data_IF_253995898918
#
_entry.id   IF_253995898918
#
_cell.length_a   1.000
_cell.length_b   1.000
_cell.length_c   1.000
_cell.angle_alpha   90.00
_cell.angle_beta   90.00
_cell.angle_gamma   90.00
#
_symmetry.space_group_name_H-M   'P 1'
#
loop_
_entity.id
_entity.type
_entity.pdbx_description
1 polymer ?
#
# COMPACT_ATOMS: atom_id res chain seq x y z
N UNK A 1 13.57 11.81 -5.90
CA UNK A 1 14.42 10.97 -4.52
C UNK A 1 13.74 11.44 -3.38
N UNK A 2 13.29 10.55 -2.45
CA UNK A 2 12.63 10.95 -1.59
C UNK A 2 14.24 10.86 -0.09
N UNK A 3 13.66 11.84 1.02
CA UNK A 3 14.82 12.45 1.64
C UNK A 3 14.38 11.59 2.85
N UNK A 4 14.96 10.55 3.41
CA UNK A 4 15.33 10.86 4.61
C UNK A 4 14.44 11.12 5.47
N UNK A 5 13.52 11.46 5.89
CA UNK A 5 12.96 12.38 7.03
C UNK A 5 13.64 11.39 8.70
N UNK A 6 14.51 11.63 9.11
CA UNK A 6 15.10 11.79 10.55
C UNK A 6 13.81 12.01 11.19
N UNK A 7 13.52 10.93 12.43
CA UNK A 7 13.32 10.97 13.79
C UNK A 7 14.82 10.94 14.37
N UNK A 8 14.48 11.85 14.50
CA UNK A 8 16.47 12.07 15.80
C UNK A 8 15.91 11.06 17.28
N UNK A 9 16.75 9.87 17.21
CA UNK A 9 16.83 9.46 18.37
C UNK A 9 18.19 9.74 19.03
N UNK A 10 17.56 10.38 20.11
CA UNK A 10 19.04 10.62 21.25
C UNK A 10 18.89 9.54 22.07
N UNK A 11 20.08 8.63 22.03
CA UNK A 11 20.13 7.85 22.60
C UNK A 11 21.94 7.87 22.14
N UNK A 12 22.75 8.16 23.11
CA UNK A 12 24.13 8.18 23.22
C UNK A 12 24.31 6.85 23.59
N UNK A 13 25.88 6.06 23.46
CA UNK A 13 26.38 5.49 23.47
C UNK A 13 27.96 5.79 23.46
N UNK A 14 29.10 6.40 24.15
CA UNK A 14 30.05 5.75 23.85
C UNK A 14 30.67 4.79 23.80
N UNK A 15 31.51 4.48 23.00
CA UNK A 15 32.96 2.93 23.58
C UNK A 15 32.00 1.75 22.88
N UNK A 16 32.61 0.97 21.92
CA UNK A 16 32.64 -0.20 21.69
C UNK A 16 33.78 -0.24 20.10
N UNK A 17 35.15 -0.87 20.80
CA UNK A 17 36.35 -0.79 20.42
C UNK A 17 36.55 -2.45 19.16
N UNK A 18 37.29 -2.19 18.31
CA UNK A 18 37.85 -2.63 17.36
C UNK A 18 37.54 -4.16 17.15
N UNK A 19 36.98 -5.04 17.98
CA UNK A 19 36.37 -5.91 17.77
C UNK A 19 35.22 -6.99 17.43
N UNK A 20 34.81 -6.32 16.60
CA UNK A 20 33.33 -6.64 15.59
C UNK A 20 33.52 -7.07 14.43
N UNK A 21 34.65 -7.26 13.67
CA UNK A 21 34.90 -7.33 11.95
C UNK A 21 35.29 -9.31 11.72
N UNK A 22 35.39 -9.91 13.10
CA UNK A 22 36.05 -11.09 12.72
C UNK A 22 34.28 -12.39 13.30
N UNK A 23 33.06 -12.30 12.91
CA UNK A 23 32.35 -13.40 12.40
C UNK A 23 31.96 -13.01 10.74
N UNK A 24 32.75 -13.76 10.05
CA UNK A 24 32.22 -13.84 8.35
C UNK A 24 30.70 -14.55 8.84
N UNK A 25 30.02 -13.19 7.74
CA UNK A 25 28.56 -13.63 8.27
C UNK A 25 28.78 -14.51 6.72
N UNK A 26 28.60 -15.66 6.84
CA UNK A 26 28.25 -16.92 5.91
C UNK A 26 26.60 -16.88 5.65
N UNK A 27 26.25 -16.17 4.31
CA UNK A 27 24.92 -16.45 3.91
C UNK A 27 24.53 -17.67 4.21
N UNK A 28 24.59 -18.33 5.45
CA UNK A 28 23.51 -19.74 5.52
C UNK A 28 22.59 -19.40 5.90
N UNK A 29 21.52 -19.24 5.34
CA UNK A 29 19.84 -19.32 5.64
C UNK A 29 20.47 -20.98 5.81
N UNK A 30 19.46 -21.18 6.96
CA UNK A 30 19.73 -23.01 7.37
C UNK A 30 19.38 -23.58 6.21
N UNK A 31 20.01 -25.01 6.13
CA UNK A 31 19.84 -25.58 4.63
C UNK A 31 18.22 -26.12 4.92
N UNK A 32 17.72 -26.10 5.85
CA UNK A 32 15.61 -26.73 6.15
C UNK A 32 15.10 -25.48 6.18
N UNK A 33 15.53 -24.22 5.93
CA UNK A 33 14.78 -22.76 5.74
C UNK A 33 13.64 -23.14 5.38
N UNK A 34 12.50 -22.79 5.45
CA UNK A 34 10.62 -23.41 4.62
C UNK A 34 10.89 -22.13 3.85
N UNK A 35 11.68 -21.23 3.97
CA UNK A 35 10.93 -19.64 3.50
C UNK A 35 12.92 -18.90 3.38
N UNK A 36 13.85 -19.40 2.51
CA UNK A 36 14.85 -18.89 2.47
C UNK A 36 14.92 -17.47 1.61
N UNK A 37 15.20 -16.59 2.10
CA UNK A 37 15.74 -15.06 1.53
C UNK A 37 16.35 -15.06 -0.23
N UNK A 38 16.00 -14.43 -0.73
CA UNK A 38 16.40 -14.76 -2.32
C UNK A 38 17.66 -13.59 -2.44
N UNK A 39 19.03 -14.61 -2.86
CA UNK A 39 19.75 -13.64 -2.92
C UNK A 39 20.23 -12.37 -3.45
N UNK A 40 19.03 -12.68 -4.82
CA UNK A 40 19.42 -11.77 -5.97
C UNK A 40 19.04 -10.05 -5.43
N UNK A 41 17.55 -10.78 -4.44
CA UNK A 41 16.58 -9.59 -3.89
C UNK A 41 17.59 -9.01 -2.79
N UNK A 42 18.05 -9.40 -2.26
CA UNK A 42 18.86 -8.95 -1.25
C UNK A 42 19.98 -8.24 -1.67
N UNK A 43 20.92 -8.66 -2.65
CA UNK A 43 22.05 -8.14 -3.13
C UNK A 43 21.24 -6.46 -3.72
N UNK A 44 20.03 -6.63 -4.73
CA UNK A 44 19.39 -5.18 -4.85
C UNK A 44 18.96 -4.22 -3.99
N UNK A 45 18.38 -4.96 -2.84
CA UNK A 45 17.85 -4.07 -1.58
C UNK A 45 19.22 -3.52 -0.93
N UNK A 46 20.50 -4.43 -1.05
CA UNK A 46 21.66 -3.69 -0.44
C UNK A 46 22.13 -2.62 -1.16
N UNK A 47 22.21 -2.93 -2.56
CA UNK A 47 22.95 -1.86 -3.79
C UNK A 47 22.23 -0.40 -2.89
N UNK A 48 20.44 -0.36 -3.08
CA UNK A 48 19.91 0.44 -2.97
C UNK A 48 19.80 1.62 -1.69
N UNK A 49 20.45 0.83 -0.47
CA UNK A 49 20.36 0.81 0.72
C UNK A 49 21.91 1.32 0.41
N UNK A 50 22.96 0.98 -0.31
CA UNK A 50 24.10 1.81 -0.56
C UNK A 50 24.61 3.24 -1.31
N UNK A 51 23.79 3.35 -2.13
CA UNK A 51 23.48 4.15 -3.39
C UNK A 51 22.60 5.45 -2.47
N UNK A 52 22.06 4.85 -1.67
CA UNK A 52 21.04 6.19 -1.29
C UNK A 52 21.92 6.57 -0.21
N UNK A 53 22.69 5.61 0.55
CA UNK A 53 23.70 6.27 1.64
C UNK A 53 25.07 7.33 1.13
N UNK A 54 25.24 6.88 -0.48
CA UNK A 54 26.29 7.25 -0.53
C UNK A 54 25.87 8.76 -1.31
N UNK A 55 24.53 8.68 -2.02
CA UNK A 55 24.19 9.88 -2.48
C UNK A 55 24.75 11.10 -2.95
N UNK A 56 24.11 12.24 -3.46
CA UNK A 56 24.73 13.57 -3.82
C UNK A 56 25.64 13.88 -2.56
N UNK A 57 25.89 13.17 -2.25
CA UNK A 57 26.96 14.14 -0.62
C UNK A 57 28.52 14.17 -1.44
N UNK A 58 27.90 15.36 -1.63
CA UNK A 58 29.49 16.36 -2.60
C UNK A 58 30.75 15.26 -3.03
N UNK A 59 31.40 15.38 -3.81
CA UNK A 59 32.35 14.64 -3.99
C UNK A 59 33.57 14.90 -2.99
N UNK A 60 34.02 13.63 -2.72
CA UNK A 60 35.05 14.28 -1.91
C UNK A 60 36.46 14.67 -2.28
N UNK A 61 37.54 15.25 -1.98
CA UNK A 61 38.36 15.82 -2.42
C UNK A 61 39.14 14.59 -2.64
N UNK A 62 39.24 13.85 -1.47
CA UNK A 62 39.62 12.11 -1.41
C UNK A 62 39.38 11.24 -2.32
N UNK A 63 39.59 10.75 -3.45
CA UNK A 63 38.90 9.37 -3.70
C UNK A 63 39.04 8.56 -3.40
N UNK A 64 39.57 7.80 -2.49
CA UNK A 64 39.75 6.78 -1.58
C UNK A 64 38.49 7.02 -0.26
N UNK A 65 38.04 7.70 0.00
CA UNK A 65 36.86 8.80 0.58
C UNK A 65 35.60 8.60 0.19
N UNK A 66 34.73 7.57 0.21
CA UNK A 66 33.68 7.83 -0.10
C UNK A 66 32.73 8.52 0.95
N UNK A 67 32.06 9.59 1.16
CA UNK A 67 31.19 9.98 1.91
C UNK A 67 29.69 9.56 2.17
N UNK A 68 29.26 9.45 3.39
CA UNK A 68 28.02 9.01 4.07
C UNK A 68 27.27 9.65 4.40
N UNK A 69 26.21 9.95 4.35
CA UNK A 69 24.83 11.05 4.72
C UNK A 69 24.63 10.58 5.82
N UNK A 70 24.86 8.68 6.18
CA UNK A 70 24.56 8.60 7.85
C UNK A 70 25.66 7.46 7.92
N UNK A 71 26.28 6.62 9.45
CA UNK A 71 27.06 6.44 10.06
C UNK A 71 26.74 4.94 9.40
N UNK A 72 28.56 4.14 9.25
CA UNK A 72 28.39 3.11 8.52
C UNK A 72 27.58 2.19 9.61
N UNK A 73 28.02 1.91 10.79
CA UNK A 73 27.60 1.01 11.80
C UNK A 73 25.97 1.04 12.26
N UNK A 74 25.11 2.20 11.63
CA UNK A 74 23.55 2.93 11.54
C UNK A 74 22.75 1.87 10.32
N UNK A 75 23.81 1.84 9.56
CA UNK A 75 23.40 0.92 7.97
C UNK A 75 23.45 -0.02 8.06
N UNK A 76 24.82 -0.99 8.84
CA UNK A 76 24.98 -1.71 9.24
C UNK A 76 24.22 -2.67 9.90
N UNK A 77 23.58 -1.89 10.89
CA UNK A 77 22.16 -2.26 12.02
C UNK A 77 21.25 -2.42 11.31
N UNK A 78 20.35 -1.27 10.49
CA UNK A 78 19.60 -1.42 9.60
C UNK A 78 19.91 -3.24 8.48
N UNK A 79 20.56 -3.03 7.81
CA UNK A 79 21.01 -4.50 7.24
C UNK A 79 20.88 -5.85 8.01
N UNK A 80 21.23 -6.20 9.23
CA UNK A 80 21.34 -6.79 10.22
C UNK A 80 19.34 -7.08 10.77
N UNK A 81 18.71 -6.44 10.72
CA UNK A 81 17.29 -6.10 11.09
C UNK A 81 16.64 -7.16 9.82
N UNK A 82 16.93 -6.44 8.29
CA UNK A 82 16.47 -6.87 7.35
C UNK A 82 16.88 -8.50 7.30
N UNK A 83 18.02 -8.66 7.43
CA UNK A 83 18.79 -10.34 7.05
C UNK A 83 18.35 -11.33 8.33
N UNK A 84 18.38 -10.80 9.35
CA UNK A 84 18.67 -11.86 10.87
C UNK A 84 17.03 -11.61 10.94
N UNK A 85 16.61 -10.44 11.28
CA UNK A 85 15.61 -10.83 12.09
C UNK A 85 13.79 -10.56 10.97
N UNK A 86 14.61 -10.27 9.63
CA UNK A 86 13.27 -10.56 8.76
C UNK A 86 12.03 -9.34 8.33
N UNK A 87 13.01 -8.60 8.97
CA UNK A 87 12.07 -7.23 9.09
C UNK A 87 11.93 -6.53 7.39
N UNK A 88 10.85 -6.26 6.95
CA UNK A 88 10.76 -5.87 5.75
C UNK A 88 11.27 -4.50 5.47
N UNK A 89 12.35 -4.63 3.92
CA UNK A 89 12.98 -3.37 3.38
C UNK A 89 12.62 -2.15 3.86
N UNK A 90 11.50 -2.42 3.28
CA UNK A 90 10.29 -0.79 3.60
C UNK A 90 10.53 0.20 4.28
N UNK A 91 10.10 -1.13 6.04
CA UNK A 91 10.19 -0.93 7.13
C UNK A 91 11.73 -0.33 7.46
N UNK A 92 12.28 -0.81 6.76
CA UNK A 92 13.76 -0.52 7.46
C UNK A 92 14.36 0.36 6.91
N UNK A 93 14.15 0.99 5.73
CA UNK A 93 14.21 2.35 4.98
C UNK A 93 13.06 3.17 5.21
N UNK A 94 12.39 3.09 5.78
CA UNK A 94 10.45 3.71 6.19
C UNK A 94 10.12 4.35 5.32
N UNK A 95 10.14 3.93 3.70
CA UNK A 95 9.43 4.10 2.71
C UNK A 95 9.08 3.01 1.26
N UNK A 96 8.20 3.33 0.45
CA UNK A 96 8.02 2.13 -0.20
C UNK A 96 8.06 3.15 -1.48
N UNK A 97 8.55 2.47 -2.48
CA UNK A 97 8.28 3.27 -4.41
C UNK A 97 6.87 2.46 -4.76
N UNK A 98 6.15 3.32 -5.29
CA UNK A 98 4.82 2.63 -5.71
C UNK A 98 4.37 3.74 -6.91
N UNK A 99 4.62 3.47 -8.14
CA UNK A 99 4.07 4.27 -9.65
C UNK A 99 5.16 5.21 -9.51
N UNK A 100 4.67 6.56 -9.48
CA UNK A 100 5.58 8.19 -9.73
C UNK A 100 5.49 8.81 -7.91
N UNK A 101 5.34 7.83 -7.11
CA UNK A 101 5.31 8.12 -5.78
C UNK A 101 6.54 7.36 -4.54
N UNK A 102 6.68 8.18 -3.76
CA UNK A 102 7.38 7.97 -2.74
C UNK A 102 6.97 7.84 -1.08
N UNK A 103 6.18 6.79 -0.88
CA UNK A 103 5.65 7.00 -0.13
C UNK A 103 6.34 6.53 1.55
N UNK A 104 5.69 7.31 2.32
CA UNK A 104 6.15 6.81 3.88
C UNK A 104 5.50 5.72 4.23
N UNK A 105 6.08 4.54 4.83
CA UNK A 105 5.68 3.12 5.67
C UNK A 105 6.57 2.94 6.47
N UNK A 106 5.64 2.20 7.15
CA UNK A 106 6.26 1.26 8.69
C UNK A 106 5.38 0.51 9.39
N UNK A 107 5.71 -0.24 10.28
CA UNK A 107 5.23 -1.13 11.09
C UNK A 107 3.52 -0.53 11.32
N UNK A 108 2.95 -1.23 11.43
CA UNK A 108 1.53 -1.45 11.31
C UNK A 108 0.61 -0.60 10.23
N UNK A 109 1.12 -0.60 9.29
CA UNK A 109 0.41 -0.34 7.86
C UNK A 109 1.02 -1.02 6.81
N UNK A 110 0.41 -1.60 5.87
CA UNK A 110 0.42 -2.68 4.65
C UNK A 110 1.71 -1.65 3.63
N UNK A 111 2.58 -2.40 3.04
CA UNK A 111 3.28 -2.32 1.90
C UNK A 111 2.22 -2.36 0.57
N UNK A 112 2.56 -1.24 0.27
CA UNK A 112 1.92 -0.83 -1.47
C UNK A 112 2.03 -2.04 -2.13
N UNK A 113 1.34 -2.90 -2.84
CA UNK A 113 1.68 -3.69 -4.22
C UNK A 113 1.73 -3.20 -5.15
N UNK A 114 2.99 -3.38 -5.62
CA UNK A 114 2.89 -3.19 -7.39
C UNK A 114 1.23 -3.27 -8.00
N UNK A 115 0.89 -4.83 -7.93
CA UNK A 115 -0.22 -4.91 -8.50
C UNK A 115 -1.56 -3.77 -8.31
N UNK A 116 -1.53 -3.02 -6.96
CA UNK A 116 -2.62 -2.37 -6.70
C UNK A 116 -2.61 -0.96 -7.51
N UNK A 117 -1.59 -0.68 -7.85
CA UNK A 117 -0.63 0.31 -8.99
C UNK A 117 -2.28 0.29 -9.98
N UNK A 118 -2.78 -0.28 -10.90
CA UNK A 118 -3.75 -0.36 -11.59
C UNK A 118 -5.22 -0.27 -11.67
N UNK A 119 -5.42 0.10 -10.03
CA UNK A 119 -6.48 0.85 -8.91
C UNK A 119 -6.49 2.34 -9.98
N UNK A 120 -5.44 3.23 -9.90
CA UNK A 120 -5.57 4.30 -9.92
C UNK A 120 -5.46 4.39 -11.69
N UNK A 121 -5.07 3.68 -12.45
CA UNK A 121 -5.17 4.01 -14.04
C UNK A 121 -7.21 3.32 -14.21
N UNK A 122 -7.57 2.19 -13.61
CA UNK A 122 -9.30 2.04 -13.53
C UNK A 122 -9.81 3.63 -13.42
N UNK A 123 -9.35 4.09 -12.25
CA UNK A 123 -10.12 5.49 -11.78
C UNK A 123 -9.78 6.72 -13.09
N UNK A 124 -8.73 6.86 -13.65
CA UNK A 124 -8.22 7.62 -13.88
C UNK A 124 -8.84 7.47 -15.93
N UNK A 125 -9.04 6.27 -16.19
CA UNK A 125 -10.15 5.68 -17.59
C UNK A 125 -11.53 6.63 -17.20
N UNK A 126 -11.93 6.33 -16.06
CA UNK A 126 -13.52 6.88 -15.65
C UNK A 126 -13.47 8.08 -15.99
N UNK A 127 -12.97 8.45 -15.25
CA UNK A 127 -12.49 10.32 -14.88
C UNK A 127 -12.53 10.82 -16.03
N UNK A 128 -11.64 10.71 -16.81
CA UNK A 128 -11.15 11.04 -18.64
C UNK A 128 -13.06 11.02 -19.20
N UNK A 129 -13.38 9.38 -19.19
CA UNK A 129 -14.82 9.08 -19.76
C UNK A 129 -15.80 10.00 -19.64
N UNK A 130 -15.80 10.64 -18.08
CA UNK A 130 -16.50 11.35 -17.59
C UNK A 130 -16.34 12.92 -17.93
N UNK A 131 -15.57 13.16 -18.42
CA UNK A 131 -15.18 14.72 -18.55
C UNK A 131 -15.82 15.75 -19.24
N UNK A 132 -16.15 16.97 -19.15
CA UNK A 132 -17.31 17.31 -19.59
C UNK A 132 -18.88 17.39 -18.99
N UNK A 133 -19.29 15.91 -18.37
CA UNK A 133 -20.36 15.64 -18.01
C UNK A 133 -20.97 15.83 -16.71
N UNK A 134 -21.74 16.82 -16.43
CA UNK A 134 -22.50 17.18 -15.60
C UNK A 134 -21.57 18.67 -14.63
N UNK A 135 -22.68 19.50 -13.63
CA UNK A 135 -22.10 20.45 -13.18
C UNK A 135 -21.50 20.19 -11.87
N UNK A 136 -21.87 19.00 -10.85
CA UNK A 136 -21.80 18.55 -9.62
C UNK A 136 -20.09 18.41 -9.68
N UNK A 137 -20.27 18.60 -8.29
CA UNK A 137 -18.65 17.91 -6.87
C UNK A 137 -18.40 16.26 -7.09
N UNK A 138 -17.51 15.55 -7.81
CA UNK A 138 -17.12 14.58 -7.35
C UNK A 138 -16.39 13.74 -6.42
N UNK A 139 -17.12 13.33 -5.45
CA UNK A 139 -16.93 12.72 -4.40
C UNK A 139 -16.46 11.38 -4.66
N UNK A 140 -15.23 10.87 -4.60
CA UNK A 140 -14.66 9.33 -4.92
C UNK A 140 -14.12 9.12 -2.80
N UNK A 141 -14.36 7.66 -2.72
CA UNK A 141 -13.66 6.88 -1.88
C UNK A 141 -12.54 5.96 -1.99
N UNK A 142 -12.03 5.78 -1.05
CA UNK A 142 -10.94 4.55 -1.29
C UNK A 142 -10.52 3.86 0.98
N UNK A 143 -11.12 2.80 0.82
CA UNK A 143 -11.58 2.22 1.81
C UNK A 143 -10.47 1.04 2.21
N UNK A 144 -10.10 1.28 3.51
CA UNK A 144 -9.23 0.26 4.15
C UNK A 144 -7.53 1.25 3.56
N UNK A 145 -6.95 2.79 3.68
CA UNK A 145 -6.46 3.24 2.61
C UNK A 145 -4.84 2.84 2.81
N UNK A 146 -4.81 2.40 4.12
CA UNK A 146 -3.68 2.47 4.66
C UNK A 146 -2.52 3.35 4.49
N UNK A 147 -1.35 2.87 3.82
CA UNK A 147 -0.79 4.27 3.42
C UNK A 147 -0.75 5.25 2.64
N UNK A 148 -2.30 5.28 2.29
CA UNK A 148 -2.64 6.21 1.40
C UNK A 148 -2.59 5.95 0.12
N UNK A 149 -1.60 5.11 -0.17
CA UNK A 149 -1.16 4.84 -1.96
C UNK A 149 -2.04 4.87 -2.64
N UNK A 150 -3.26 4.72 -2.33
CA UNK A 150 -5.02 5.05 -3.60
C UNK A 150 -5.40 6.21 -3.26
N UNK A 151 -5.61 6.83 -2.44
CA UNK A 151 -5.93 8.08 -2.40
C UNK A 151 -4.97 8.93 -2.72
N UNK A 152 -3.53 9.22 -2.28
CA UNK A 152 -2.73 10.32 -3.08
C UNK A 152 -3.06 9.73 -4.75
N UNK A 153 -2.57 8.28 -4.92
CA UNK A 153 -2.67 8.40 -6.30
C UNK A 153 -4.02 8.85 -6.97
N UNK A 154 -5.00 8.87 -6.80
CA UNK A 154 -6.73 8.77 -7.03
C UNK A 154 -6.76 10.63 -6.92
N UNK A 155 -5.94 11.37 -5.69
CA UNK A 155 -6.22 13.02 -5.76
C UNK A 155 -4.93 13.65 -6.93
N UNK A 156 -4.32 13.15 -7.56
CA UNK A 156 -3.81 13.39 -8.98
C UNK A 156 -4.29 13.14 -10.01
N UNK A 157 -5.54 12.30 -9.82
CA UNK A 157 -6.10 11.94 -11.40
C UNK A 157 -7.53 12.46 -10.96
N UNK A 158 -7.93 12.07 -10.41
CA UNK A 158 -9.39 13.13 -10.22
C UNK A 158 -9.65 14.20 -10.92
N UNK A 159 -10.62 15.23 -11.58
CA UNK A 159 -10.69 16.00 -11.55
C UNK A 159 -10.28 17.09 -10.90
N UNK A 160 -10.54 18.98 -11.78
CA UNK A 160 -10.38 19.72 -10.59
C UNK A 160 -11.89 20.04 -9.43
N UNK A 161 -12.84 19.28 -10.01
CA UNK A 161 -14.31 19.36 -9.12
C UNK A 161 -13.99 17.99 -8.14
N UNK A 162 -13.09 17.41 -8.28
CA UNK A 162 -13.07 16.00 -7.55
C UNK A 162 -11.97 15.96 -6.32
N UNK A 163 -12.66 15.55 -4.77
CA UNK A 163 -12.10 15.03 -4.37
C UNK A 163 -12.06 13.64 -3.51
N UNK A 164 -11.10 13.17 -3.10
CA UNK A 164 -11.14 11.70 -2.11
C UNK A 164 -11.33 11.94 -0.29
N UNK A 165 -12.60 11.07 -0.56
CA UNK A 165 -12.31 10.62 1.03
C UNK A 165 -12.07 9.06 1.15
N UNK A 166 -10.79 8.89 1.96
CA UNK A 166 -10.07 7.80 1.99
C UNK A 166 -10.32 7.39 3.82
N UNK A 167 -10.85 6.21 4.25
CA UNK A 167 -10.78 5.68 5.39
C UNK A 167 -10.28 4.46 5.86
N UNK A 168 -9.71 4.31 7.07
CA UNK A 168 -8.98 3.07 7.51
C UNK A 168 -9.63 3.21 8.82
N UNK A 169 -9.33 2.00 9.69
CA UNK A 169 -9.34 1.34 10.62
C UNK A 169 -8.69 1.79 11.65
N UNK A 170 -7.10 1.77 11.36
CA UNK A 170 -5.79 1.61 11.71
C UNK A 170 -5.60 3.37 12.29
N UNK A 171 -5.45 3.58 13.64
CA UNK A 171 -5.37 4.93 13.80
C UNK A 171 -3.35 5.37 13.36
N UNK A 172 -3.27 3.68 13.18
CA UNK A 172 -1.62 4.20 12.27
C UNK A 172 -1.70 4.55 11.17
N UNK A 173 -2.29 3.36 10.54
CA UNK A 173 -2.67 3.57 8.94
C UNK A 173 -3.17 5.22 8.70
N UNK A 174 -4.00 5.67 9.51
CA UNK A 174 -4.43 7.05 9.13
C UNK A 174 -3.49 8.26 9.77
N UNK A 175 -2.39 8.39 10.40
CA UNK A 175 -1.44 8.99 10.93
C UNK A 175 -0.91 8.93 9.68
N UNK A 176 -0.12 8.06 8.80
CA UNK A 176 0.76 7.30 7.65
C UNK A 176 0.09 8.20 6.64
N UNK A 177 -1.13 7.78 6.76
CA UNK A 177 -1.99 8.14 5.40
C UNK A 177 -1.77 9.89 4.81
N UNK A 178 -2.43 10.17 6.20
CA UNK A 178 -2.06 11.90 6.35
C UNK A 178 -0.78 12.64 6.19
N UNK A 179 0.57 12.03 6.79
CA UNK A 179 1.52 12.40 6.15
C UNK A 179 1.76 12.06 4.36
N UNK A 180 1.66 10.90 4.18
CA UNK A 180 1.80 11.30 2.71
C UNK A 180 0.69 11.94 1.96
N UNK A 181 -0.49 12.34 1.97
CA UNK A 181 -1.30 13.25 1.71
C UNK A 181 -0.80 14.68 1.78
N UNK A 182 -0.30 14.80 2.79
CA UNK A 182 0.73 16.39 3.29
C UNK A 182 2.03 16.29 2.34
N UNK A 183 2.60 15.61 2.38
CA UNK A 183 3.76 15.46 1.55
C UNK A 183 3.94 15.71 0.22
N UNK A 184 2.59 15.21 -0.70
CA UNK A 184 2.41 15.60 -2.01
C UNK A 184 1.61 16.98 -2.24
N UNK A 185 0.67 17.66 -1.01
CA UNK A 185 0.78 18.81 -1.17
C UNK A 185 -1.11 18.62 -1.53
N UNK A 186 -1.65 17.13 -0.75
CA UNK A 186 -3.04 17.46 -1.45
C UNK A 186 -3.92 17.29 -0.50
N UNK A 187 -3.69 18.14 0.53
CA UNK A 187 -4.55 18.08 1.51
C UNK A 187 -5.73 18.61 1.46
N UNK A 188 -6.68 19.31 0.55
CA UNK A 188 -7.57 20.43 0.23
C UNK A 188 -8.24 19.32 -1.14
N UNK A 189 -7.78 18.07 -1.43
CA UNK A 189 -8.08 16.99 -2.37
C UNK A 189 -8.18 15.91 -1.73
N UNK A 190 -7.36 15.01 -0.70
CA UNK A 190 -7.63 14.01 0.14
C UNK A 190 -7.74 14.01 1.14
N UNK A 191 -9.39 13.83 1.77
CA UNK A 191 -9.38 13.55 3.40
C UNK A 191 -9.00 12.43 3.65
N UNK A 192 -8.66 12.32 4.64
CA UNK A 192 -8.06 11.05 5.68
C UNK A 192 -9.22 10.92 7.16
N UNK A 193 -10.63 10.18 7.17
CA UNK A 193 -11.51 10.20 7.99
C UNK A 193 -11.09 8.65 8.95
N UNK A 194 -11.17 8.65 10.34
CA UNK A 194 -10.97 7.15 10.55
C UNK A 194 -11.85 6.65 10.80
N UNK A 195 -12.08 5.15 10.72
CA UNK A 195 -13.39 4.57 11.24
C UNK A 195 -13.55 3.13 10.63
N UNK A 196 -14.85 2.34 10.49
CA UNK A 196 -14.87 1.09 9.77
C UNK A 196 -15.79 1.58 8.44
N UNK A 197 -14.92 0.68 7.34
CA UNK A 197 -15.60 1.09 6.06
C UNK A 197 -15.94 2.34 5.48
N UNK A 198 -17.68 2.26 5.91
CA UNK A 198 -18.38 3.33 5.23
C UNK A 198 -18.95 4.28 6.60
N UNK A 199 -18.70 3.75 7.68
CA UNK A 199 -19.04 4.49 8.93
C UNK A 199 -18.56 5.78 8.79
N UNK A 200 -17.49 6.01 8.73
CA UNK A 200 -16.97 7.95 8.51
C UNK A 200 -17.45 8.47 7.12
N UNK A 201 -18.56 7.83 6.06
CA UNK A 201 -19.04 8.17 5.06
C UNK A 201 -20.22 8.89 5.02
N UNK A 202 -20.93 8.69 6.29
CA UNK A 202 -22.50 8.81 6.22
C UNK A 202 -22.95 9.96 5.69
N UNK A 203 -22.36 11.27 5.85
CA UNK A 203 -22.54 12.27 4.77
C UNK A 203 -22.89 12.30 3.26
N UNK A 204 -21.42 11.62 2.75
CA UNK A 204 -21.79 11.55 1.63
C UNK A 204 -22.57 10.13 0.80
N UNK A 205 -22.93 9.80 1.22
CA UNK A 205 -24.25 8.55 1.08
C UNK A 205 -24.94 8.14 -0.09
N UNK A 206 -25.27 7.83 -0.91
CA UNK A 206 -25.53 8.48 -1.74
C UNK A 206 -25.32 9.00 -2.83
N UNK A 207 -23.81 9.24 -2.94
CA UNK A 207 -23.14 10.66 -3.54
C UNK A 207 -22.02 10.25 -4.19
N UNK A 208 -21.08 9.10 -3.96
CA UNK A 208 -19.78 9.16 -4.41
C UNK A 208 -19.92 8.47 -5.71
N UNK A 209 -19.35 9.47 -6.77
CA UNK A 209 -18.93 9.18 -7.96
C UNK A 209 -18.44 7.73 -8.29
N UNK A 210 -17.40 7.72 -7.05
CA UNK A 210 -16.96 6.17 -6.99
C UNK A 210 -16.10 5.52 -5.88
N UNK A 211 -15.90 4.54 -5.45
CA UNK A 211 -15.55 3.83 -4.43
C UNK A 211 -14.46 2.44 -4.74
N UNK A 212 -12.90 2.38 -4.10
CA UNK A 212 -12.14 1.57 -4.29
C UNK A 212 -11.67 1.18 -2.91
N UNK A 213 -11.07 -0.20 -3.32
CA UNK A 213 -10.42 -0.86 -2.02
C UNK A 213 -9.88 -1.98 -2.45
N UNK A 214 -8.70 -1.64 -1.75
CA UNK A 214 -7.59 -3.10 -1.63
C UNK A 214 -7.96 -3.55 0.27
N UNK A 215 -9.36 -4.57 -0.11
CA UNK A 215 -9.45 -5.30 1.23
C UNK A 215 -8.39 -6.38 1.75
N UNK A 216 -8.62 -6.31 3.00
CA UNK A 216 -7.91 -7.57 3.42
C UNK A 216 -8.73 -8.70 2.95
N UNK A 217 -8.19 -9.78 2.00
CA UNK A 217 -8.72 -10.76 1.09
C UNK A 217 -7.83 -12.57 1.39
N UNK A 218 -7.14 -11.93 2.17
CA UNK A 218 -6.53 -13.18 2.65
C UNK A 218 -7.30 -14.44 3.54
N UNK A 219 -7.55 -15.75 3.05
CA UNK A 219 -8.51 -16.73 3.92
C UNK A 219 -7.41 -16.83 5.29
N UNK A 220 -7.91 -16.40 6.55
CA UNK A 220 -7.14 -16.76 8.11
C UNK A 220 -6.23 -18.24 7.99
N UNK A 221 -6.89 -19.25 7.05
CA UNK A 221 -6.34 -20.59 7.00
C UNK A 221 -4.86 -20.70 6.01
N UNK A 222 -4.60 -19.19 5.69
CA UNK A 222 -3.14 -19.32 4.57
C UNK A 222 -2.30 -18.30 5.77
N UNK A 223 -2.72 -17.67 6.48
CA UNK A 223 -1.77 -16.45 7.33
C UNK A 223 -0.30 -17.46 8.03
N UNK A 224 -0.46 -18.47 8.06
CA UNK A 224 0.31 -19.04 8.56
C UNK A 224 1.52 -19.56 7.74
N UNK A 225 1.49 -19.70 6.28
CA UNK A 225 2.17 -19.68 5.28
C UNK A 225 2.49 -18.48 4.78
N UNK A 226 2.58 -17.32 5.40
CA UNK A 226 2.87 -15.95 4.56
C UNK A 226 4.45 -16.02 5.08
N UNK A 227 5.73 -15.32 3.62
CA UNK A 227 6.48 -15.13 4.04
C UNK A 227 6.51 -14.43 5.24
N UNK A 228 7.68 -14.83 5.90
CA UNK A 228 8.33 -13.81 7.07
C UNK A 228 8.17 -12.30 7.28
N UNK A 229 8.65 -11.95 6.43
CA UNK A 229 8.52 -10.52 6.38
C UNK A 229 6.79 -9.68 6.19
N UNK A 230 5.91 -10.78 5.77
CA UNK A 230 4.68 -10.35 5.68
C UNK A 230 3.97 -11.07 6.88
N UNK A 231 4.00 -12.29 7.38
CA UNK A 231 3.14 -12.74 8.28
C UNK A 231 3.69 -11.95 9.67
N UNK A 232 4.86 -11.85 9.91
CA UNK A 232 5.48 -11.23 11.11
C UNK A 232 5.14 -10.01 11.28
N UNK A 233 5.46 -8.76 10.43
CA UNK A 233 5.37 -7.53 10.21
C UNK A 233 3.96 -7.01 9.84
N UNK A 234 3.67 -7.37 9.16
CA UNK A 234 2.41 -6.43 8.31
C UNK A 234 1.55 -6.92 9.04
N UNK A 235 0.27 -5.65 9.44
CA UNK A 235 -0.72 -5.50 10.11
C UNK A 235 -1.54 -6.59 9.67
N UNK A 236 -1.84 -7.76 10.65
CA UNK A 236 -2.83 -8.98 10.66
C UNK A 236 -4.27 -8.28 9.86
N UNK A 237 -4.55 -6.87 10.37
CA UNK A 237 -6.04 -6.24 9.91
C UNK A 237 -6.15 -5.91 8.39
N UNK A 238 -4.61 -5.88 7.94
CA UNK A 238 -4.73 -5.55 6.67
C UNK A 238 -4.56 -6.82 5.55
N UNK A 239 -4.81 -8.55 6.23
CA UNK A 239 -4.32 -9.06 5.47
C UNK A 239 -5.38 -10.14 5.63
N UNK A 240 -5.72 -10.30 7.21
CA UNK A 240 -6.88 -11.51 6.92
C UNK A 240 -8.70 -11.18 6.80
N UNK A 241 -8.46 -11.71 5.40
CA UNK A 241 -9.82 -11.52 4.96
C UNK A 241 -11.35 -12.63 5.20
N UNK A 242 -10.86 -13.24 6.49
CA UNK A 242 -11.81 -13.98 7.09
C UNK A 242 -11.52 -15.62 6.89
N UNK A 243 -12.53 -16.22 7.18
CA UNK A 243 -12.49 -17.84 6.92
C UNK A 243 -12.08 -18.01 5.27
N UNK A 244 -12.98 -17.21 4.41
CA UNK A 244 -12.73 -17.87 3.21
C UNK A 244 -12.07 -16.38 2.22
N UNK A 245 -12.09 -15.64 2.90
CA UNK A 245 -11.21 -14.03 2.31
C UNK A 245 -11.75 -13.59 2.00
N UNK A 246 -13.52 -13.68 1.88
CA UNK A 246 -14.38 -12.76 0.92
C UNK A 246 -15.27 -12.06 2.07
N UNK A 247 -14.84 -11.85 3.16
CA UNK A 247 -15.64 -10.98 4.13
C UNK A 247 -15.83 -9.88 4.30
N UNK A 248 -15.21 -9.51 3.86
CA UNK A 248 -15.02 -7.80 3.88
C UNK A 248 -15.12 -7.36 1.91
N UNK A 249 -15.12 -8.40 1.29
CA UNK A 249 -15.57 -7.78 -0.49
C UNK A 249 -16.87 -7.85 -0.03
N UNK A 250 -17.69 -9.10 0.51
CA UNK A 250 -18.88 -8.89 0.00
C UNK A 250 -19.53 -8.01 1.00
N UNK A 251 -18.95 -7.55 1.96
CA UNK A 251 -19.55 -6.36 3.07
C UNK A 251 -19.42 -4.96 1.82
N UNK A 252 -18.02 -4.84 1.52
CA UNK A 252 -18.16 -3.65 0.21
C UNK A 252 -18.74 -3.80 -0.79
N UNK A 253 -19.18 -4.78 -1.28
CA UNK A 253 -20.17 -5.08 -2.64
C UNK A 253 -21.56 -4.30 -2.61
N UNK A 254 -21.97 -5.34 -0.47
CA UNK A 254 -23.37 -4.60 -0.46
C UNK A 254 -23.33 -3.48 0.06
N UNK A 255 -22.65 -2.72 0.74
CA UNK A 255 -22.28 -1.09 0.89
C UNK A 255 -22.51 -0.39 -0.22
N UNK A 256 -21.83 -0.64 -1.01
CA UNK A 256 -22.01 0.05 -2.19
C UNK A 256 -23.06 0.31 -3.29
N UNK A 257 -23.90 -0.79 -3.12
CA UNK A 257 -25.38 0.20 -3.28
C UNK A 257 -26.05 1.10 -2.72
N UNK A 258 -25.65 1.13 -1.29
CA UNK A 258 -26.22 2.03 -0.57
C UNK A 258 -25.40 3.72 -0.78
N UNK A 259 -24.10 3.59 -0.99
CA UNK A 259 -22.53 4.85 -1.23
C UNK A 259 -22.67 5.37 -2.56
N UNK A 260 -22.88 4.87 -3.58
CA UNK A 260 -22.65 5.25 -4.84
C UNK A 260 -24.01 5.51 -5.30
N UNK A 261 -23.76 7.07 -6.25
CA UNK A 261 -24.38 7.31 -6.75
C UNK A 261 -25.21 6.57 -8.21
N UNK A 262 -26.11 7.06 -8.94
CA UNK A 262 -25.80 5.93 -10.07
C UNK A 262 -25.31 6.52 -11.03
N UNK A 263 -25.02 5.38 -11.84
CA UNK A 263 -23.67 5.56 -12.38
C UNK A 263 -21.93 5.81 -11.80
N UNK A 264 -21.94 5.35 -10.85
CA UNK A 264 -21.48 5.35 -10.01
C UNK A 264 -19.86 4.03 -10.29
N UNK A 265 -18.80 4.63 -10.07
CA UNK A 265 -17.99 3.17 -10.60
C UNK A 265 -17.64 2.80 -8.67
N UNK A 266 -17.17 0.95 -9.01
CA UNK A 266 -16.17 0.57 -8.31
C UNK A 266 -15.01 -0.01 -8.86
N UNK A 267 -14.57 -0.37 -7.86
CA UNK A 267 -13.58 -0.92 -7.93
C UNK A 267 -12.77 -1.89 -6.74
N UNK A 268 -12.35 -3.10 -6.63
CA UNK A 268 -12.28 -3.79 -5.28
C UNK A 268 -11.08 -5.02 -6.08
N UNK A 269 -9.81 -4.85 -5.11
CA UNK A 269 -8.72 -5.29 -5.50
C UNK A 269 -9.15 -7.28 -4.52
N UNK A 270 -8.49 -8.30 -5.38
CA UNK A 270 -8.72 -9.54 -4.86
C UNK A 270 -7.69 -10.26 -5.12
N UNK A 271 -7.55 -11.55 -4.69
CA UNK A 271 -6.26 -12.62 -4.29
C UNK A 271 -5.78 -13.35 -5.52
N UNK A 272 -6.76 -13.02 -6.61
CA UNK A 272 -6.95 -13.55 -7.67
C UNK A 272 -7.96 -14.27 -8.61
N UNK A 273 -8.07 -14.91 -9.71
CA UNK A 273 -8.96 -15.29 -10.49
C UNK A 273 -10.31 -16.07 -9.66
N UNK A 274 -9.88 -16.96 -9.21
CA UNK A 274 -11.42 -17.57 -8.11
C UNK A 274 -11.66 -16.86 -7.55
N UNK A 275 -11.00 -15.73 -6.78
CA UNK A 275 -11.66 -14.72 -5.87
C UNK A 275 -12.61 -13.84 -6.86
N UNK A 276 -11.87 -13.56 -7.80
CA UNK A 276 -12.61 -12.26 -8.53
C UNK A 276 -13.80 -12.75 -9.38
N UNK A 277 -14.09 -13.87 -9.97
CA UNK A 277 -14.96 -14.56 -10.59
C UNK A 277 -16.32 -14.98 -9.80
N UNK A 278 -15.50 -15.67 -8.10
CA UNK A 278 -16.80 -15.99 -7.60
C UNK A 278 -17.75 -14.27 -6.78
N UNK A 279 -16.70 -13.32 -6.82
CA UNK A 279 -17.27 -12.05 -6.41
C UNK A 279 -18.33 -11.39 -7.67
N UNK A 280 -18.06 -11.74 -8.97
CA UNK A 280 -18.84 -11.36 -9.87
C UNK A 280 -19.75 -11.82 -10.19
N UNK A 281 -20.14 -13.17 -9.65
CA UNK A 281 -21.06 -13.81 -9.63
C UNK A 281 -21.55 -13.83 -8.17
N UNK A 282 -21.42 -13.67 -7.23
CA UNK A 282 -22.06 -13.04 -6.04
C UNK A 282 -23.29 -11.29 -6.60
N UNK A 283 -22.37 -10.90 -7.12
CA UNK A 283 -22.69 -9.20 -7.70
C UNK A 283 -24.10 -9.37 -8.81
N UNK A 284 -23.55 -10.09 -9.46
CA UNK A 284 -24.68 -10.46 -10.32
C UNK A 284 -25.67 -11.28 -10.00
N UNK A 285 -25.80 -12.41 -9.00
CA UNK A 285 -27.12 -13.21 -8.42
C UNK A 285 -27.48 -12.59 -7.15
N UNK A 286 -26.90 -12.06 -6.76
CA UNK A 286 -27.25 -11.42 -5.01
C UNK A 286 -27.85 -10.03 -4.81
N UNK A 287 -27.14 -9.18 -5.40
CA UNK A 287 -27.35 -7.67 -5.75
C UNK A 287 -27.65 -7.46 -7.52
N UNK A 288 -28.65 -8.30 -7.74
CA UNK A 288 -29.14 -7.94 -8.94
C UNK A 288 -29.76 -6.96 -9.20
N UNK A 289 -29.96 -5.92 -10.85
CA UNK A 289 -30.82 -4.54 -11.07
C UNK A 289 -29.04 -4.05 -10.22
N UNK A 290 -28.71 -3.99 -8.79
CA UNK A 290 -27.71 -3.08 -8.14
C UNK A 290 -27.06 -2.55 -9.02
N UNK A 291 -26.10 -3.19 -9.73
CA UNK A 291 -24.90 -3.03 -10.63
C UNK A 291 -24.91 -3.60 -12.22
N UNK A 292 -24.35 -2.64 -12.65
CA UNK A 292 -23.96 -2.91 -14.10
C UNK A 292 -22.83 -2.78 -14.83
N UNK A 293 -22.31 -4.10 -15.65
CA UNK A 293 -20.82 -3.96 -16.67
C UNK A 293 -19.36 -4.29 -15.37
N UNK A 294 -20.36 -5.56 -14.35
CA UNK A 294 -19.35 -6.20 -13.53
C UNK A 294 -18.28 -6.91 -14.41
N UNK A 295 -17.35 -6.51 -13.91
CA UNK A 295 -16.12 -7.77 -14.38
C UNK A 295 -15.30 -7.92 -13.52
N UNK A 296 -14.67 -9.00 -13.82
CA UNK A 296 -13.14 -9.44 -13.51
C UNK A 296 -12.21 -9.04 -14.64
N UNK A 297 -10.83 -8.11 -13.98
CA UNK A 297 -10.12 -7.09 -15.08
C UNK A 297 -8.52 -7.58 -13.76
N UNK A 298 -7.68 -7.93 -15.07
CA UNK A 298 -5.63 -8.49 -14.82
C UNK A 298 -5.46 -7.24 -14.46
N UNK A 299 -4.48 -7.69 -13.47
CA UNK A 299 -3.04 -6.88 -13.22
C UNK A 299 -2.18 -6.87 -14.54
N UNK A 300 -0.94 -6.37 -14.30
CA UNK A 300 -0.22 -6.27 -15.53
C UNK A 300 0.66 -7.22 -15.84
N UNK A 301 0.66 -8.60 -14.54
CA UNK A 301 0.84 -10.00 -14.97
C UNK A 301 0.12 -11.35 -15.81
N UNK A 302 -1.22 -10.45 -15.67
CA UNK A 302 -2.65 -10.89 -16.69
C UNK A 302 -3.30 -12.03 -15.56
N UNK A 303 -3.04 -11.35 -14.18
CA UNK A 303 -3.82 -12.25 -13.18
C UNK A 303 -5.17 -11.30 -13.30
N UNK A 304 -6.58 -12.36 -12.75
CA UNK A 304 -7.47 -11.16 -12.62
C UNK A 304 -7.68 -10.65 -11.10
N UNK A 305 -7.21 -9.68 -10.46
CA UNK A 305 -6.96 -9.47 -9.41
C UNK A 305 -8.61 -8.06 -9.27
N UNK A 306 -8.81 -7.42 -10.21
CA UNK A 306 -10.09 -6.45 -9.60
C UNK A 306 -10.98 -7.12 -10.46
N UNK A 307 -12.12 -6.45 -9.36
CA UNK A 307 -13.82 -6.87 -10.05
C UNK A 307 -14.42 -4.92 -10.35
N UNK A 308 -14.74 -4.65 -11.56
CA UNK A 308 -15.17 -3.17 -11.52
C UNK A 308 -16.64 -3.11 -11.88
N UNK A 309 -17.67 -2.21 -11.70
CA UNK A 309 -18.56 -2.09 -12.41
C UNK A 309 -19.36 -0.46 -12.13
N UNK A 310 -20.43 -0.37 -12.74
CA UNK A 310 -21.27 0.67 -12.01
C UNK A 310 -22.35 0.34 -11.18
N UNK A 311 -22.68 1.49 -10.43
CA UNK A 311 -24.24 1.41 -9.93
C UNK A 311 -24.69 1.63 -11.09
N UNK A 312 -26.14 1.31 -10.92
CA UNK A 312 -27.27 1.02 -11.96
C UNK A 312 -28.16 2.12 -11.72
#
# INVERSE_FOLDING_TARGET
MGKLHRKTLETGVEGLGDSYFTESLALSTPPDDPDPLDSNLLLRELQWLLQDATGDVGRSQNPDLVPLRADLGDLYGLWRERVLERRPFQYVVGCEHWRDLVLWVGEGVLIPRPETEVVVDLVREVVIGRSGRGDGEEVWADLGTGSGAIAVGMGGVVGERGRVVATDLSEVAVKVARFNVERYALKDKVQIRQGSWFEPLEDVKGKLTGLVSNPPYIPSRNLPGLQAEVGRYEPKLALDGGESGMDHLIHLCEGSVSYLKPGGFFAFETNGDEQSEFLVDFMVSKLENSFRDVKAVADFAGIKRFVTGFRS
#
